data_IF_867034537933
#
_entry.id   IF_867034537933
#
_cell.length_a   1.000
_cell.length_b   1.000
_cell.length_c   1.000
_cell.angle_alpha   90.00
_cell.angle_beta   90.00
_cell.angle_gamma   90.00
#
_symmetry.space_group_name_H-M   'P 1'
#
loop_
_entity.id
_entity.type
_entity.pdbx_description
1 polymer ?
#
# COMPACT_ATOMS: atom_id res chain seq x y z
N UNK A 1 16.90 -13.07 4.67
CA UNK A 1 15.49 -13.09 5.75
C UNK A 1 15.02 -13.96 4.68
N UNK A 2 14.36 -14.93 4.95
CA UNK A 2 13.03 -15.56 3.86
C UNK A 2 11.62 -14.47 4.20
N UNK A 3 11.27 -14.35 2.50
CA UNK A 3 10.37 -13.25 2.06
C UNK A 3 9.02 -13.86 2.55
N UNK A 4 8.75 -13.00 3.35
CA UNK A 4 7.56 -12.83 4.48
C UNK A 4 6.22 -13.00 3.29
N UNK A 5 5.48 -13.84 3.31
CA UNK A 5 4.34 -14.24 2.47
C UNK A 5 2.65 -14.10 3.74
N UNK A 6 2.19 -12.85 3.31
CA UNK A 6 1.12 -13.22 4.18
C UNK A 6 -0.15 -14.01 3.33
N UNK A 7 -0.06 -14.05 2.15
CA UNK A 7 -1.32 -15.21 1.31
C UNK A 7 -0.77 -16.51 1.05
N UNK A 8 -1.47 -17.61 1.15
CA UNK A 8 -1.26 -18.51 0.72
C UNK A 8 -1.22 -18.20 -0.92
N UNK A 9 -0.18 -19.13 -0.92
CA UNK A 9 0.12 -18.91 -2.94
C UNK A 9 -0.24 -20.43 -3.60
N UNK A 10 -0.91 -20.68 -4.41
CA UNK A 10 -0.77 -21.63 -5.12
C UNK A 10 0.26 -21.82 -5.99
N UNK A 11 0.82 -22.74 -6.12
CA UNK A 11 2.18 -23.51 -7.20
C UNK A 11 1.51 -23.82 -8.95
N UNK A 12 1.26 -22.32 -9.33
CA UNK A 12 0.88 -22.39 -10.40
C UNK A 12 2.06 -22.28 -11.51
N UNK A 13 1.69 -22.79 -12.69
CA UNK A 13 2.56 -22.62 -14.14
C UNK A 13 2.23 -21.48 -14.90
N UNK A 14 2.99 -20.70 -15.87
CA UNK A 14 2.43 -20.00 -16.77
C UNK A 14 1.54 -20.90 -18.01
N UNK A 15 1.45 -21.98 -18.06
CA UNK A 15 0.37 -22.41 -18.72
C UNK A 15 -0.99 -22.73 -17.94
N UNK A 16 -0.86 -23.40 -17.19
CA UNK A 16 -2.00 -22.99 -16.17
C UNK A 16 -2.88 -22.02 -15.67
N UNK A 17 -2.16 -21.14 -15.79
CA UNK A 17 -2.46 -19.15 -15.60
C UNK A 17 -3.15 -18.85 -17.17
N UNK A 18 -2.79 -19.06 -17.86
CA UNK A 18 -2.97 -18.75 -19.18
C UNK A 18 -3.13 -19.30 -20.00
N UNK A 19 -4.34 -20.46 -19.85
CA UNK A 19 -4.92 -21.48 -20.99
C UNK A 19 -4.95 -20.78 -22.58
N UNK A 20 -5.73 -19.90 -23.07
CA UNK A 20 -5.89 -19.25 -24.35
C UNK A 20 -4.49 -18.82 -24.79
N UNK A 21 -3.14 -18.74 -23.67
CA UNK A 21 -2.08 -17.56 -24.32
C UNK A 21 -0.90 -18.52 -24.87
N UNK A 22 -0.58 -17.97 -26.22
CA UNK A 22 0.81 -18.78 -26.66
C UNK A 22 2.04 -18.41 -25.75
N UNK A 23 2.42 -19.67 -25.15
CA UNK A 23 3.52 -19.80 -23.86
C UNK A 23 4.66 -20.58 -24.39
N UNK A 24 5.98 -19.56 -24.73
CA UNK A 24 7.14 -20.32 -25.49
C UNK A 24 7.90 -20.71 -23.83
N UNK A 25 7.82 -19.76 -22.89
CA UNK A 25 8.78 -19.92 -21.51
C UNK A 25 7.97 -20.66 -20.37
N UNK A 26 7.86 -21.90 -19.97
CA UNK A 26 6.80 -22.34 -18.88
C UNK A 26 7.75 -22.19 -17.85
N UNK A 27 7.02 -21.56 -16.57
CA UNK A 27 7.73 -21.84 -15.30
C UNK A 27 6.48 -22.02 -14.13
N UNK A 28 6.76 -22.52 -12.93
CA UNK A 28 5.95 -22.45 -12.08
C UNK A 28 6.22 -20.67 -11.36
N UNK A 29 5.33 -19.91 -11.31
CA UNK A 29 5.26 -19.02 -10.85
C UNK A 29 5.47 -18.47 -8.86
N UNK A 30 6.67 -17.58 -8.99
CA UNK A 30 7.23 -17.77 -7.85
C UNK A 30 6.74 -16.26 -6.57
N UNK A 31 6.15 -15.66 -7.79
CA UNK A 31 5.44 -14.34 -6.70
C UNK A 31 4.72 -13.51 -8.05
N UNK A 32 4.15 -12.67 -7.67
CA UNK A 32 3.71 -11.48 -8.40
C UNK A 32 4.12 -10.06 -7.88
N UNK A 33 5.28 -9.02 -9.21
CA UNK A 33 5.94 -8.32 -8.44
C UNK A 33 5.86 -7.12 -9.62
N UNK A 34 5.96 -5.91 -8.89
CA UNK A 34 6.11 -4.56 -9.77
C UNK A 34 7.62 -4.79 -10.39
N UNK A 35 7.62 -3.96 -11.35
CA UNK A 35 8.28 -4.25 -12.73
C UNK A 35 9.91 -3.91 -12.35
N UNK A 36 9.89 -3.30 -11.47
CA UNK A 36 11.66 -2.85 -10.96
C UNK A 36 12.06 -3.97 -9.52
N UNK A 37 11.10 -4.83 -8.87
CA UNK A 37 11.48 -5.66 -7.87
C UNK A 37 11.43 -6.79 -8.29
N UNK A 38 10.64 -7.55 -9.59
CA UNK A 38 10.08 -8.63 -10.07
C UNK A 38 11.66 -9.29 -10.54
N UNK A 39 11.86 -10.68 -10.61
CA UNK A 39 12.91 -11.32 -10.71
C UNK A 39 12.67 -12.46 -11.25
N UNK A 40 13.89 -13.37 -12.00
CA UNK A 40 13.20 -14.65 -12.91
C UNK A 40 12.40 -15.30 -11.63
N UNK A 41 11.31 -15.78 -12.42
CA UNK A 41 10.30 -16.94 -12.13
C UNK A 41 9.37 -16.03 -11.50
N UNK A 42 9.08 -14.74 -11.11
CA UNK A 42 8.13 -14.27 -10.90
C UNK A 42 7.48 -13.14 -12.21
N UNK A 43 6.04 -13.29 -12.06
CA UNK A 43 5.09 -12.36 -12.53
C UNK A 43 5.00 -11.21 -12.87
N UNK A 44 4.96 -10.28 -13.67
CA UNK A 44 4.96 -8.89 -13.61
C UNK A 44 3.40 -8.16 -14.48
N UNK A 45 3.47 -7.16 -14.14
CA UNK A 45 2.60 -6.20 -15.21
C UNK A 45 3.01 -5.23 -16.11
N UNK A 46 2.61 -4.53 -16.79
CA UNK A 46 2.92 -3.41 -17.76
C UNK A 46 1.44 -2.89 -18.32
N UNK A 47 1.03 -1.72 -17.44
CA UNK A 47 -0.42 -1.38 -18.05
C UNK A 47 -0.28 -0.14 -18.40
N UNK A 48 0.76 0.77 -18.60
CA UNK A 48 0.71 1.93 -18.73
C UNK A 48 2.58 2.81 -19.03
N UNK A 49 2.66 3.71 -20.26
CA UNK A 49 3.71 3.84 -20.61
C UNK A 49 4.62 4.99 -19.51
N UNK A 50 3.90 5.17 -18.57
CA UNK A 50 5.02 6.23 -17.62
C UNK A 50 5.47 5.06 -16.86
N UNK A 51 5.44 3.78 -17.26
CA UNK A 51 6.34 2.70 -16.38
C UNK A 51 7.63 2.26 -17.34
N UNK A 52 7.34 2.98 -18.70
CA UNK A 52 8.86 2.36 -19.71
C UNK A 52 9.76 2.40 -19.55
N UNK A 53 10.27 2.74 -18.46
CA UNK A 53 11.85 2.80 -17.99
C UNK A 53 11.87 2.07 -17.09
N UNK A 54 10.83 1.39 -16.21
CA UNK A 54 10.80 0.40 -15.37
C UNK A 54 10.84 -1.19 -16.11
N UNK A 55 9.90 -1.17 -17.11
CA UNK A 55 9.53 -2.51 -17.85
C UNK A 55 10.75 -2.70 -18.43
N UNK A 56 11.95 -1.84 -19.30
CA UNK A 56 13.06 -2.09 -20.18
C UNK A 56 14.34 -2.26 -19.21
N UNK A 57 13.72 -2.38 -17.58
CA UNK A 57 14.82 -2.61 -16.78
C UNK A 57 14.23 -4.18 -15.66
N UNK A 58 13.35 -4.54 -16.18
CA UNK A 58 12.78 -5.45 -15.57
C UNK A 58 13.47 -6.89 -16.06
N UNK A 59 13.43 -7.74 -14.66
CA UNK A 59 14.29 -9.02 -14.37
C UNK A 59 13.37 -10.11 -14.44
N UNK A 60 11.95 -10.14 -14.48
CA UNK A 60 10.57 -10.88 -14.12
C UNK A 60 10.79 -12.18 -14.92
N UNK A 61 10.41 -12.76 -14.97
CA UNK A 61 10.04 -14.77 -15.84
C UNK A 61 9.26 -14.16 -16.78
N UNK A 62 7.79 -13.31 -17.19
CA UNK A 62 6.76 -13.50 -17.69
C UNK A 62 6.37 -11.93 -17.35
N UNK A 63 6.03 -11.21 -17.88
CA UNK A 63 4.88 -9.23 -18.31
C UNK A 63 3.65 -9.35 -18.93
N UNK A 64 2.61 -9.80 -17.85
CA UNK A 64 1.57 -9.33 -18.47
C UNK A 64 1.56 -7.52 -19.01
N UNK A 65 0.95 -7.51 -20.27
CA UNK A 65 1.02 -6.21 -20.88
C UNK A 65 0.03 -6.32 -22.56
N UNK A 66 0.03 -4.98 -23.18
CA UNK A 66 -0.88 -4.98 -24.50
C UNK A 66 0.27 -5.33 -24.99
N UNK A 67 -0.49 -5.24 -26.65
CA UNK A 67 0.73 -5.35 -28.27
C UNK A 67 0.96 -3.96 -27.99
N UNK A 68 0.62 -2.37 -27.47
CA UNK A 68 1.33 -1.51 -28.06
C UNK A 68 2.04 -1.11 -27.18
N UNK A 69 2.59 -1.98 -25.90
CA UNK A 69 3.36 -2.24 -24.92
C UNK A 69 4.59 -2.84 -25.19
N UNK A 70 4.55 -4.06 -25.97
CA UNK A 70 4.99 -4.98 -25.92
C UNK A 70 6.63 -4.51 -25.68
N UNK A 71 7.21 -3.55 -26.83
CA UNK A 71 8.27 -3.05 -27.63
C UNK A 71 9.09 -2.36 -26.34
N UNK A 72 8.35 -2.38 -25.62
CA UNK A 72 9.65 -1.55 -23.80
C UNK A 72 9.94 -3.21 -23.36
N UNK A 73 9.60 -3.81 -23.14
CA UNK A 73 9.77 -5.77 -22.33
C UNK A 73 11.04 -6.01 -22.81
N UNK A 74 11.60 -6.22 -22.57
CA UNK A 74 13.11 -7.09 -22.89
C UNK A 74 12.79 -8.28 -23.68
N UNK A 75 13.81 -8.82 -24.63
CA UNK A 75 13.29 -10.20 -25.43
C UNK A 75 13.04 -11.01 -24.50
N UNK A 76 14.16 -11.28 -23.58
CA UNK A 76 14.48 -12.32 -22.79
C UNK A 76 12.85 -12.57 -22.05
N UNK A 77 11.95 -11.45 -21.58
CA UNK A 77 11.11 -11.69 -20.87
C UNK A 77 9.79 -12.29 -21.44
N UNK A 78 8.83 -13.33 -21.11
CA UNK A 78 8.17 -13.77 -21.81
C UNK A 78 6.87 -12.95 -21.62
N UNK A 79 6.43 -12.61 -22.77
CA UNK A 79 5.46 -11.70 -23.15
C UNK A 79 4.14 -12.55 -23.21
N UNK A 80 2.75 -11.75 -22.05
CA UNK A 80 1.40 -12.42 -22.00
C UNK A 80 0.72 -10.81 -22.85
N UNK A 81 0.20 -11.20 -24.28
CA UNK A 81 0.01 -9.79 -24.74
C UNK A 81 -1.79 -10.12 -24.32
N UNK A 82 -2.87 -9.17 -23.64
CA UNK A 82 -3.95 -8.77 -23.01
C UNK A 82 -4.51 -8.04 -23.57
N UNK A 83 -6.14 -7.45 -23.57
CA UNK A 83 -6.34 -6.62 -23.58
C UNK A 83 -6.29 -5.89 -23.31
N UNK A 84 -6.93 -6.21 -21.61
CA UNK A 84 -7.06 -5.19 -20.63
C UNK A 84 -5.96 -6.05 -19.23
N UNK A 85 -5.06 -5.22 -19.51
CA UNK A 85 -3.46 -5.75 -18.32
C UNK A 85 -4.28 -5.33 -16.82
N UNK A 86 -4.94 -4.99 -16.40
CA UNK A 86 -5.76 -5.10 -15.07
C UNK A 86 -6.73 -5.93 -14.69
N UNK A 87 -7.54 -6.16 -15.58
CA UNK A 87 -8.08 -7.48 -15.67
C UNK A 87 -8.11 -8.80 -15.63
N UNK A 88 -6.95 -8.79 -16.45
CA UNK A 88 -6.26 -10.23 -16.57
C UNK A 88 -5.58 -10.20 -15.37
N UNK A 89 -4.81 -9.48 -14.57
CA UNK A 89 -4.15 -9.32 -13.68
C UNK A 89 -4.99 -9.90 -12.20
N UNK A 90 -6.24 -9.07 -12.11
CA UNK A 90 -7.04 -9.07 -11.07
C UNK A 90 -7.41 -10.68 -11.21
N UNK A 91 -7.79 -11.53 -11.94
CA UNK A 91 -7.81 -12.41 -12.19
C UNK A 91 -6.55 -13.88 -12.29
N UNK A 92 -5.22 -13.42 -12.54
CA UNK A 92 -4.32 -14.62 -11.88
C UNK A 92 -3.92 -13.94 -10.64
N UNK A 93 -4.49 -12.76 -10.04
CA UNK A 93 -4.22 -12.67 -8.44
C UNK A 93 -4.98 -13.49 -7.89
N UNK A 94 -6.36 -13.50 -8.22
CA UNK A 94 -7.43 -14.52 -7.57
C UNK A 94 -6.91 -16.07 -8.39
N UNK A 95 -6.37 -16.38 -8.84
CA UNK A 95 -6.19 -17.94 -9.07
C UNK A 95 -4.93 -18.08 -8.35
N UNK A 96 -4.02 -17.00 -8.05
CA UNK A 96 -2.45 -17.64 -7.23
C UNK A 96 -2.76 -17.23 -5.39
N UNK A 97 -3.45 -16.81 -5.62
CA UNK A 97 -4.22 -15.67 -4.43
C UNK A 97 -5.34 -15.55 -4.03
N UNK A 98 -6.21 -16.99 -3.66
CA UNK A 98 -7.70 -16.61 -3.61
C UNK A 98 -8.17 -16.28 -2.75
N UNK A 99 -7.30 -15.76 -1.14
CA UNK A 99 -8.16 -14.95 -0.25
C UNK A 99 -7.89 -13.63 -0.31
N UNK A 100 -6.78 -13.60 -1.42
CA UNK A 100 -6.55 -12.06 -1.50
C UNK A 100 -7.70 -10.76 -1.76
N UNK A 101 -8.42 -11.03 -2.07
CA UNK A 101 -9.33 -10.26 -2.66
C UNK A 101 -10.50 -9.55 -1.21
N UNK A 102 -10.19 -9.98 -0.32
CA UNK A 102 -11.31 -9.65 0.94
C UNK A 102 -10.22 -9.81 1.97
N UNK A 103 -11.07 -9.32 3.24
CA UNK A 103 -10.16 -9.69 4.29
C UNK A 103 -10.94 -10.64 5.32
N UNK A 104 -10.65 -11.93 5.25
CA UNK A 104 -10.89 -12.81 6.08
C UNK A 104 -10.76 -13.34 7.40
N UNK A 105 -11.49 -13.31 8.52
CA UNK A 105 -10.64 -13.31 9.84
C UNK A 105 -9.49 -14.38 10.20
N UNK A 106 -8.70 -13.99 10.97
CA UNK A 106 -7.72 -14.88 11.08
C UNK A 106 -7.97 -16.02 12.25
N UNK A 107 -8.28 -16.83 11.88
CA UNK A 107 -8.76 -18.15 12.75
C UNK A 107 -7.69 -18.60 13.38
N UNK A 108 -6.53 -18.17 13.23
CA UNK A 108 -5.27 -18.51 14.08
C UNK A 108 -4.69 -17.70 15.34
N UNK A 109 -5.57 -16.47 15.80
CA UNK A 109 -5.51 -15.73 17.05
C UNK A 109 -5.79 -16.37 18.14
N UNK A 110 -4.55 -16.57 19.09
CA UNK A 110 -4.74 -16.89 20.59
C UNK A 110 -4.50 -15.94 21.27
N UNK A 111 -4.53 -16.02 22.43
CA UNK A 111 -4.19 -14.97 23.62
C UNK A 111 -2.37 -14.78 23.68
N UNK A 112 -2.02 -14.04 23.43
CA UNK A 112 -0.47 -13.48 23.96
C UNK A 112 -0.03 -14.67 24.84
N UNK A 113 1.10 -15.17 24.33
CA UNK A 113 1.68 -16.17 25.48
C UNK A 113 3.20 -15.34 25.84
N UNK A 114 3.16 -15.09 27.35
CA UNK A 114 4.25 -14.34 27.52
C UNK A 114 5.73 -15.17 27.59
N UNK A 115 5.54 -16.75 27.87
CA UNK A 115 6.69 -17.87 27.48
C UNK A 115 7.15 -17.45 26.33
N UNK A 116 6.53 -17.15 25.21
CA UNK A 116 6.98 -16.61 24.06
C UNK A 116 7.51 -15.61 23.86
N UNK A 117 6.98 -14.22 24.42
CA UNK A 117 7.33 -13.24 24.42
C UNK A 117 8.05 -12.51 25.34
N UNK A 118 9.08 -12.71 26.16
CA UNK A 118 9.56 -12.40 27.91
C UNK A 118 10.20 -11.41 27.94
N UNK A 119 9.99 -10.34 26.71
CA UNK A 119 10.40 -9.43 27.23
C UNK A 119 9.33 -8.39 26.73
N UNK A 120 8.34 -8.40 26.05
CA UNK A 120 6.96 -7.66 25.84
C UNK A 120 5.72 -7.80 26.85
N UNK A 121 5.35 -6.53 27.09
CA UNK A 121 4.47 -6.11 27.51
C UNK A 121 3.19 -6.21 26.79
N UNK A 122 2.04 -7.05 27.85
CA UNK A 122 0.58 -6.95 26.90
C UNK A 122 -0.08 -6.51 28.18
N UNK A 123 -1.20 -5.70 27.28
CA UNK A 123 -2.03 -5.72 28.69
C UNK A 123 -3.75 -6.19 28.17
N UNK A 124 -4.39 -6.33 28.53
CA UNK A 124 -5.62 -7.28 28.89
C UNK A 124 -6.42 -8.03 27.44
N UNK A 125 -6.43 -9.01 27.31
CA UNK A 125 -7.00 -9.55 26.14
C UNK A 125 -6.50 -9.10 24.42
N UNK A 126 -4.95 -9.13 24.87
CA UNK A 126 -3.99 -9.42 23.17
C UNK A 126 -4.47 -10.29 22.42
N UNK A 127 -4.90 -10.52 20.90
CA UNK A 127 -4.81 -11.32 20.37
C UNK A 127 -3.74 -11.69 19.22
N UNK A 128 -3.09 -12.24 19.23
CA UNK A 128 -1.80 -12.91 18.56
C UNK A 128 -1.86 -14.02 17.63
N UNK A 129 -1.90 -13.73 16.12
CA UNK A 129 -1.98 -14.35 15.22
C UNK A 129 -0.93 -15.82 14.96
N UNK A 130 -0.37 -16.71 13.96
CA UNK A 130 0.67 -17.62 13.55
C UNK A 130 1.52 -16.86 13.19
N UNK A 131 3.19 -17.21 13.84
CA UNK A 131 4.45 -16.74 12.96
C UNK A 131 4.52 -15.10 13.34
N UNK A 132 3.61 -14.47 13.95
CA UNK A 132 3.96 -13.18 14.64
C UNK A 132 5.21 -12.77 15.49
N UNK A 133 5.79 -12.17 15.12
CA UNK A 133 7.03 -11.46 15.39
C UNK A 133 7.51 -10.02 16.19
N UNK A 134 7.31 -10.32 17.36
CA UNK A 134 7.66 -8.97 18.30
C UNK A 134 8.90 -8.62 18.93
N UNK A 135 9.91 -7.42 18.51
CA UNK A 135 10.75 -7.21 19.20
C UNK A 135 10.82 -7.18 20.54
N UNK A 136 12.32 -6.92 21.04
CA UNK A 136 12.00 -6.73 22.63
C UNK A 136 11.73 -5.06 23.20
N UNK A 137 11.35 -5.42 24.60
CA UNK A 137 10.86 -4.53 25.33
C UNK A 137 9.66 -3.36 24.36
N UNK A 138 9.25 -4.19 23.72
CA UNK A 138 7.38 -3.30 22.73
C UNK A 138 6.53 -3.62 23.91
N UNK A 139 5.60 -2.59 24.20
CA UNK A 139 4.35 -2.53 24.82
C UNK A 139 2.96 -2.82 23.75
N UNK A 140 1.85 -3.75 24.24
CA UNK A 140 1.05 -3.66 23.10
C UNK A 140 -0.38 -3.93 23.99
N UNK A 141 -1.30 -2.69 23.57
CA UNK A 141 -2.31 -2.08 24.75
C UNK A 141 -2.82 -3.45 24.55
N UNK A 142 -4.36 -2.59 25.18
CA UNK A 142 -5.67 -4.03 25.49
C UNK A 142 -6.59 -4.31 24.57
N UNK A 143 -6.98 -5.01 24.05
CA UNK A 143 -7.67 -5.39 23.10
C UNK A 143 -7.11 -5.47 21.43
N UNK A 144 -5.74 -4.84 21.72
CA UNK A 144 -5.04 -5.52 19.93
C UNK A 144 -5.21 -6.36 19.37
N UNK A 145 -5.20 -6.86 17.95
CA UNK A 145 -5.22 -7.83 17.47
C UNK A 145 -4.21 -7.40 16.49
N UNK A 146 -3.49 -8.88 16.55
CA UNK A 146 -2.07 -8.73 15.72
C UNK A 146 -2.06 -9.97 14.51
N UNK A 147 -2.70 -9.80 13.62
CA UNK A 147 -2.77 -11.40 12.76
C UNK A 147 -1.47 -12.22 12.23
N UNK A 148 -1.31 -12.81 11.75
CA UNK A 148 -0.68 -13.86 10.96
C UNK A 148 0.85 -13.31 10.09
N UNK A 149 1.66 -13.39 10.55
CA UNK A 149 3.57 -13.39 9.65
C UNK A 149 3.41 -11.66 9.96
N UNK A 150 3.03 -11.18 10.96
CA UNK A 150 2.64 -9.33 11.22
C UNK A 150 4.39 -9.75 12.17
N UNK A 151 5.23 -8.81 11.55
CA UNK A 151 6.48 -8.52 12.19
C UNK A 151 6.41 -6.63 13.44
N UNK A 152 6.56 -7.08 14.26
CA UNK A 152 7.20 -5.67 15.07
C UNK A 152 8.40 -5.54 15.61
N UNK A 153 8.94 -4.28 15.45
CA UNK A 153 10.35 -4.30 16.00
C UNK A 153 10.20 -4.01 17.29
N UNK A 154 11.52 -3.16 17.86
CA UNK A 154 12.12 -3.25 19.19
C UNK A 154 11.64 -1.63 19.61
N UNK A 155 11.07 -1.80 21.04
CA UNK A 155 10.93 -0.73 21.99
C UNK A 155 9.67 -0.09 21.11
N UNK A 156 8.82 -0.78 20.78
CA UNK A 156 7.31 0.11 20.26
C UNK A 156 6.63 0.57 21.03
N UNK A 157 5.27 1.20 20.79
CA UNK A 157 4.55 1.48 22.02
C UNK A 157 3.36 0.69 20.89
N UNK A 158 2.40 0.29 21.12
CA UNK A 158 1.34 -0.12 19.76
C UNK A 158 -0.04 -0.14 21.11
N UNK A 159 -0.67 0.94 21.12
CA UNK A 159 -2.07 1.29 21.58
C UNK A 159 -3.11 0.15 21.54
N UNK A 160 -4.17 0.42 22.48
CA UNK A 160 -5.41 -0.94 22.91
C UNK A 160 -6.24 -0.53 21.60
N UNK A 161 -6.68 -1.73 21.15
CA UNK A 161 -7.87 -1.30 20.31
C UNK A 161 -7.05 -1.55 18.74
N UNK A 162 -6.15 -1.21 18.62
CA UNK A 162 -5.24 -1.39 17.30
C UNK A 162 -5.61 -2.92 16.57
N UNK A 163 -5.69 -3.44 15.20
CA UNK A 163 -5.87 -3.93 14.25
C UNK A 163 -4.70 -4.11 13.17
N UNK A 164 -3.83 -5.21 13.55
CA UNK A 164 -2.92 -4.73 12.71
C UNK A 164 -2.60 -6.30 12.05
N UNK A 165 -2.40 -6.42 10.51
CA UNK A 165 -2.65 -7.48 9.55
C UNK A 165 -1.38 -7.12 8.63
N UNK A 166 -0.86 -7.76 7.48
CA UNK A 166 -0.17 -7.86 6.23
C UNK A 166 1.08 -6.16 6.99
N UNK A 167 1.57 -6.69 7.81
CA UNK A 167 2.36 -5.30 8.11
C UNK A 167 3.73 -5.46 8.62
N UNK A 168 4.58 -4.60 8.84
CA UNK A 168 6.05 -5.04 8.94
C UNK A 168 6.42 -3.82 9.45
N UNK A 169 6.80 -3.89 10.54
CA UNK A 169 6.75 -2.25 11.43
C UNK A 169 8.38 -2.21 11.93
N UNK A 170 8.53 -1.14 11.73
CA UNK A 170 10.33 -0.85 12.31
C UNK A 170 10.26 -1.16 14.22
N UNK A 171 11.49 -0.33 14.42
CA UNK A 171 11.89 -0.45 15.84
C UNK A 171 11.26 1.53 15.99
N UNK A 172 10.80 1.06 17.55
CA UNK A 172 10.62 2.49 18.40
C UNK A 172 9.23 2.91 17.23
N UNK A 173 8.30 2.19 17.02
CA UNK A 173 7.24 2.80 16.00
C UNK A 173 6.14 2.75 17.26
N UNK A 174 5.41 4.31 17.51
CA UNK A 174 4.26 4.31 17.87
C UNK A 174 3.14 4.72 17.71
N UNK A 175 2.41 3.44 18.44
CA UNK A 175 0.60 3.59 17.33
C UNK A 175 -0.54 4.16 18.78
N UNK A 176 -1.20 5.17 18.93
CA UNK A 176 -1.95 5.39 19.50
C UNK A 176 -2.99 4.38 19.35
N UNK A 177 -4.51 4.32 20.05
CA UNK A 177 -5.53 3.22 19.99
C UNK A 177 -6.44 3.61 18.67
N UNK A 178 -6.69 2.16 18.48
CA UNK A 178 -7.92 1.72 17.69
C UNK A 178 -7.86 2.13 15.92
N UNK A 179 -6.41 2.13 15.77
CA UNK A 179 -5.85 2.22 14.11
C UNK A 179 -5.98 1.00 13.46
N UNK A 180 -6.31 0.66 12.33
CA UNK A 180 -6.27 -0.51 11.57
C UNK A 180 -5.21 -0.35 10.44
N UNK A 181 -4.05 -0.99 10.42
CA UNK A 181 -3.09 -1.08 9.80
C UNK A 181 -2.85 -2.57 9.09
N UNK A 182 -2.54 -2.47 7.52
CA UNK A 182 -2.72 -3.37 6.50
C UNK A 182 -4.10 -4.04 5.96
N UNK A 183 -5.15 -3.44 6.25
CA UNK A 183 -6.23 -3.58 5.58
C UNK A 183 -6.12 -3.97 4.03
N UNK A 184 -7.30 -4.10 3.51
CA UNK A 184 -7.37 -4.68 2.29
C UNK A 184 -8.02 -3.10 1.52
N UNK A 185 -7.13 -2.63 0.94
CA UNK A 185 -7.74 -1.14 0.43
C UNK A 185 -8.80 -1.39 -0.84
N UNK A 186 -9.22 -0.09 -1.07
CA UNK A 186 -10.32 0.13 -2.27
C UNK A 186 -10.01 -0.72 -3.48
N UNK A 187 -9.61 -1.38 -4.52
CA UNK A 187 -9.10 -2.44 -5.54
C UNK A 187 -10.82 -2.74 -6.12
N UNK A 188 -10.78 -2.11 -7.38
CA UNK A 188 -12.23 -2.44 -7.99
C UNK A 188 -11.75 -2.00 -9.50
N UNK A 189 -11.82 -2.98 -10.05
CA UNK A 189 -12.09 -2.88 -11.93
C UNK A 189 -13.42 -2.17 -12.24
N UNK A 190 -14.15 -1.30 -12.53
CA UNK A 190 -15.04 -1.54 -13.57
C UNK A 190 -15.89 -1.75 -15.23
N UNK A 191 -16.63 -2.59 -14.79
CA UNK A 191 -16.67 -3.50 -16.32
C UNK A 191 -18.43 -2.93 -16.58
N UNK A 192 -18.93 -3.46 -17.33
CA UNK A 192 -20.04 -2.70 -17.45
C UNK A 192 -21.56 -3.30 -17.14
N UNK A 193 -22.05 -2.93 -15.97
CA UNK A 193 -22.81 -3.66 -14.96
C UNK A 193 -22.28 -3.92 -13.28
N UNK A 194 -20.71 -4.47 -13.80
CA UNK A 194 -20.26 -4.67 -12.17
C UNK A 194 -18.92 -4.29 -11.88
N UNK A 195 -18.82 -4.57 -10.72
CA UNK A 195 -17.27 -3.80 -10.12
C UNK A 195 -16.26 -5.35 -9.94
N UNK A 196 -15.35 -5.54 -10.64
CA UNK A 196 -14.80 -6.73 -10.08
C UNK A 196 -13.94 -6.44 -8.98
N UNK A 197 -13.49 -7.33 -8.01
CA UNK A 197 -12.46 -7.00 -7.06
C UNK A 197 -11.57 -7.08 -7.28
N UNK A 198 -10.48 -6.19 -7.09
CA UNK A 198 -9.03 -6.42 -7.33
C UNK A 198 -8.43 -6.91 -6.05
N UNK A 199 -7.76 -7.68 -6.07
CA UNK A 199 -6.79 -8.63 -5.08
C UNK A 199 -5.59 -8.02 -4.64
N UNK A 200 -5.59 -7.70 -3.19
CA UNK A 200 -4.54 -7.03 -2.92
C UNK A 200 -3.32 -7.58 -1.34
N UNK A 201 -2.35 -8.25 -2.17
CA UNK A 201 -1.48 -9.20 -1.96
C UNK A 201 0.04 -8.82 -1.28
N UNK A 202 0.05 -7.18 -1.49
CA UNK A 202 1.13 -6.17 -0.74
C UNK A 202 1.11 -6.63 0.51
N UNK A 203 1.86 -5.40 1.03
CA UNK A 203 1.95 -5.44 2.39
C UNK A 203 1.98 -3.93 3.12
N UNK A 204 1.98 -3.20 4.31
CA UNK A 204 2.79 -2.11 4.57
C UNK A 204 3.78 -2.51 5.46
N UNK A 205 4.86 -1.40 5.24
CA UNK A 205 5.96 -1.37 5.58
C UNK A 205 5.86 0.36 6.32
N UNK A 206 6.57 -0.05 7.79
CA UNK A 206 6.63 1.41 8.30
C UNK A 206 8.26 1.29 9.02
N UNK A 207 8.77 2.34 8.83
CA UNK A 207 9.75 2.90 9.34
C UNK A 207 9.90 2.81 10.59
N UNK A 208 11.56 3.29 11.13
CA UNK A 208 11.81 3.23 12.26
C UNK A 208 11.28 4.99 13.05
N UNK A 209 11.30 5.18 14.23
CA UNK A 209 10.64 5.85 14.64
C UNK A 209 9.36 6.66 14.29
N UNK A 210 8.28 5.99 13.30
CA UNK A 210 7.09 6.66 13.45
C UNK A 210 6.07 6.77 14.48
N UNK A 211 4.95 7.53 13.98
CA UNK A 211 4.00 8.20 15.45
C UNK A 211 2.91 8.12 14.43
N UNK A 212 1.96 7.14 14.77
CA UNK A 212 0.41 6.85 14.29
C UNK A 212 -0.29 6.98 15.33
N UNK A 213 -1.46 8.34 15.08
CA UNK A 213 -1.96 8.68 16.39
C UNK A 213 -3.39 8.27 15.94
N UNK A 214 -4.97 8.75 16.50
CA UNK A 214 -5.49 7.78 17.10
C UNK A 214 -6.78 7.59 15.85
N UNK A 215 -7.06 6.56 15.64
CA UNK A 215 -8.06 6.13 14.81
C UNK A 215 -7.33 5.96 12.97
N UNK A 216 -6.19 6.66 12.47
CA UNK A 216 -5.80 6.03 11.37
C UNK A 216 -6.25 4.72 10.55
N UNK A 217 -6.10 5.14 9.41
CA UNK A 217 -6.53 3.46 8.40
C UNK A 217 -5.52 3.48 7.20
N UNK A 218 -4.65 2.77 7.12
CA UNK A 218 -3.40 2.17 6.24
C UNK A 218 -3.37 1.05 5.53
N UNK A 219 -4.03 1.36 4.15
CA UNK A 219 -4.52 0.09 3.63
C UNK A 219 -3.18 -0.82 3.33
N UNK A 220 -2.98 -1.93 2.82
CA UNK A 220 -1.48 -2.67 2.31
C UNK A 220 -1.73 -2.31 1.00
N UNK A 221 -0.99 -2.46 0.04
CA UNK A 221 -0.54 -2.22 -1.37
C UNK A 221 -1.19 -3.41 -2.09
N UNK A 222 -2.01 -3.26 -3.53
CA UNK A 222 -2.47 -3.85 -4.39
C UNK A 222 -1.14 -5.40 -4.81
N UNK A 223 -0.41 -5.08 -5.67
CA UNK A 223 0.73 -5.86 -6.22
C UNK A 223 1.97 -5.07 -5.26
N UNK A 224 2.18 -4.22 -5.53
CA UNK A 224 3.37 -3.36 -4.38
C UNK A 224 2.83 -2.83 -3.13
N UNK A 225 3.67 -2.56 -2.45
CA UNK A 225 3.80 -1.99 -0.65
C UNK A 225 2.98 -0.52 -0.73
N UNK A 226 2.49 -0.72 0.42
CA UNK A 226 2.01 0.78 0.97
C UNK A 226 3.23 0.73 1.87
N UNK A 227 4.10 2.33 2.02
CA UNK A 227 5.40 2.78 3.16
C UNK A 227 5.23 3.92 3.41
N UNK A 228 5.72 3.76 4.83
CA UNK A 228 5.69 5.09 5.34
C UNK A 228 7.24 5.36 6.02
N UNK A 229 7.98 6.11 5.55
CA UNK A 229 9.69 6.53 5.56
C UNK A 229 9.70 6.64 7.14
N UNK A 230 11.02 6.54 7.80
CA UNK A 230 11.12 6.83 8.85
C UNK A 230 10.76 8.32 9.92
N UNK A 231 10.89 8.51 10.51
CA UNK A 231 10.59 9.47 11.54
C UNK A 231 9.47 10.54 11.19
N UNK A 232 8.52 9.89 10.48
CA UNK A 232 7.40 10.42 9.95
C UNK A 232 6.07 10.28 11.26
N UNK A 233 4.91 11.18 11.13
CA UNK A 233 4.31 11.62 11.94
C UNK A 233 3.23 11.44 11.58
N UNK A 234 1.88 10.85 12.03
CA UNK A 234 0.21 10.68 11.36
C UNK A 234 -0.45 11.12 12.40
N UNK A 235 -1.39 11.92 12.94
CA UNK A 235 -2.29 12.78 13.43
C UNK A 235 -3.30 11.57 13.43
N UNK A 236 -4.59 12.20 14.20
CA UNK A 236 -5.74 11.37 14.22
C UNK A 236 -6.57 11.20 12.77
N UNK A 237 -7.28 10.52 12.64
CA UNK A 237 -7.88 9.92 11.19
C UNK A 237 -7.56 10.10 10.03
N UNK A 238 -6.00 10.10 10.37
CA UNK A 238 -5.41 9.91 8.85
C UNK A 238 -5.78 8.55 8.36
N UNK A 239 -5.59 9.20 6.88
CA UNK A 239 -5.76 7.63 6.10
C UNK A 239 -5.46 7.59 4.59
N UNK A 240 -4.49 6.80 5.15
CA UNK A 240 -3.73 6.24 3.53
C UNK A 240 -3.97 4.81 2.85
N UNK A 241 -4.51 5.68 1.78
CA UNK A 241 -4.86 4.08 0.80
C UNK A 241 -3.50 3.67 0.27
N UNK A 242 -4.07 2.38 -0.59
CA UNK A 242 -3.20 1.38 -1.32
C UNK A 242 -1.89 2.07 -1.52
N UNK A 243 -1.01 1.28 -1.36
CA UNK A 243 0.32 1.65 -2.32
C UNK A 243 0.90 3.04 -2.19
N UNK A 244 0.44 3.72 -1.14
CA UNK A 244 1.17 5.34 -0.89
C UNK A 244 2.12 5.11 -0.33
N UNK A 245 3.30 5.86 -1.20
CA UNK A 245 4.35 5.95 -0.62
C UNK A 245 5.09 7.34 0.28
N UNK A 246 4.90 7.25 1.33
CA UNK A 246 5.17 8.52 2.03
C UNK A 246 6.62 8.41 2.42
N UNK A 247 7.90 9.55 2.11
CA UNK A 247 9.28 9.36 2.41
C UNK A 247 9.79 9.95 3.91
N UNK A 248 10.34 9.75 4.10
CA UNK A 248 11.10 10.49 5.94
C UNK A 248 10.88 11.81 6.29
N UNK A 249 10.81 11.97 7.61
CA UNK A 249 10.36 13.25 8.20
C UNK A 249 9.33 14.26 7.85
N UNK A 250 8.26 13.26 7.55
CA UNK A 250 7.00 13.69 7.22
C UNK A 250 5.84 13.91 8.70
N UNK A 251 5.52 15.44 8.32
CA UNK A 251 4.34 15.43 9.15
C UNK A 251 2.89 16.12 9.00
N UNK A 252 2.02 14.99 9.26
CA UNK A 252 0.52 14.89 8.41
C UNK A 252 -0.25 14.97 9.27
N UNK A 253 -1.00 16.12 9.32
CA UNK A 253 -1.56 16.68 10.36
C UNK A 253 -3.54 15.67 10.56
N UNK A 254 -4.32 16.18 11.30
CA UNK A 254 -5.53 15.36 11.44
C UNK A 254 -6.33 15.02 9.59
N UNK A 255 -7.00 14.22 9.99
CA UNK A 255 -7.98 14.05 8.91
C UNK A 255 -7.41 14.15 7.47
N UNK A 256 -6.25 13.94 7.31
CA UNK A 256 -5.57 13.85 6.18
C UNK A 256 -5.86 12.74 5.08
N UNK A 257 -6.56 12.56 4.50
CA UNK A 257 -7.00 11.58 3.33
C UNK A 257 -5.68 11.74 1.74
N UNK A 258 -5.28 10.40 1.37
CA UNK A 258 -4.34 10.22 0.48
C UNK A 258 -5.34 8.67 -0.48
N UNK A 259 -5.44 9.33 -1.75
CA UNK A 259 -6.28 8.33 -2.66
C UNK A 259 -4.50 7.36 -3.20
N UNK A 260 -5.37 6.12 -3.40
CA UNK A 260 -4.44 5.28 -4.13
C UNK A 260 -3.21 5.36 -4.47
N UNK A 261 -1.65 5.09 -4.63
CA UNK A 261 -0.53 5.23 -5.68
C UNK A 261 0.35 6.67 -5.60
N UNK A 262 0.08 7.27 -5.06
CA UNK A 262 0.42 8.63 -4.55
C UNK A 262 1.99 8.43 -3.96
N UNK A 263 3.33 9.20 -4.24
CA UNK A 263 4.05 9.54 -3.93
C UNK A 263 4.80 10.82 -3.67
N UNK A 264 5.10 10.73 -2.20
CA UNK A 264 5.13 12.02 -1.17
C UNK A 264 6.95 11.46 -0.78
N UNK A 265 7.47 12.93 -1.20
CA UNK A 265 8.71 12.98 -0.46
C UNK A 265 9.51 13.17 0.61
N UNK A 266 10.47 13.38 1.00
CA UNK A 266 10.97 13.79 2.64
C UNK A 266 10.72 15.39 3.06
N UNK A 267 10.71 15.53 4.26
CA UNK A 267 10.22 16.37 4.86
C UNK A 267 9.12 17.10 4.51
N UNK A 268 8.15 16.55 4.63
CA UNK A 268 6.66 17.22 3.80
C UNK A 268 5.81 17.94 4.87
N UNK A 269 5.37 18.56 5.60
CA UNK A 269 4.20 18.82 5.98
C UNK A 269 2.41 19.15 5.63
N UNK A 270 2.07 18.38 5.68
CA UNK A 270 0.13 18.68 5.20
C UNK A 270 -0.69 19.09 6.67
N UNK A 271 -0.89 20.04 6.28
CA UNK A 271 -2.20 20.42 7.20
C UNK A 271 -3.73 19.73 7.41
N UNK A 272 -4.29 19.86 8.35
CA UNK A 272 -5.31 19.05 8.67
C UNK A 272 -6.56 19.29 7.55
N UNK A 273 -7.23 18.06 7.07
CA UNK A 273 -8.39 17.93 5.95
C UNK A 273 -7.59 18.17 4.98
N UNK A 274 -6.63 18.45 4.58
CA UNK A 274 -6.44 18.05 3.15
C UNK A 274 -6.27 16.82 2.54
N UNK A 275 -6.93 16.80 1.04
CA UNK A 275 -6.96 15.39 0.27
C UNK A 275 -5.88 15.41 -0.47
N UNK A 276 -5.51 14.36 -1.04
CA UNK A 276 -4.28 13.96 -1.94
C UNK A 276 -4.80 12.91 -3.30
N UNK A 277 -5.27 13.66 -4.23
CA UNK A 277 -5.40 13.11 -5.30
C UNK A 277 -4.72 11.05 -5.54
N UNK A 278 -4.95 10.74 -6.18
CA UNK A 278 -4.27 9.17 -6.85
C UNK A 278 -2.94 9.18 -7.70
N UNK A 279 -1.95 8.56 -7.97
CA UNK A 279 -1.47 8.63 -8.34
C UNK A 279 -0.40 10.00 -8.49
N UNK A 280 -0.47 10.49 -7.80
CA UNK A 280 0.32 12.04 -8.02
C UNK A 280 1.75 11.76 -7.15
N UNK A 281 2.74 12.79 -7.65
CA UNK A 281 4.17 12.90 -6.85
C UNK A 281 4.57 14.28 -6.60
N UNK A 282 4.01 14.35 -5.04
CA UNK A 282 4.34 15.49 -4.11
C UNK A 282 5.95 15.24 -3.69
N UNK A 283 6.95 16.68 -4.15
CA UNK A 283 8.39 16.63 -4.52
C UNK A 283 8.70 16.45 -2.69
N UNK A 284 9.99 16.54 -2.41
CA UNK A 284 10.26 16.60 -0.92
C UNK A 284 9.90 18.97 -0.35
N UNK A 285 10.74 18.33 0.76
CA UNK A 285 10.31 19.68 1.34
C UNK A 285 9.37 20.55 1.07
N UNK A 286 7.89 19.93 0.92
CA UNK A 286 6.62 20.74 0.29
C UNK A 286 6.43 21.10 1.61
N UNK A 287 5.24 22.05 1.40
CA UNK A 287 3.90 22.51 2.87
C UNK A 287 2.83 22.52 1.78
N UNK A 288 1.64 21.80 2.49
CA UNK A 288 0.65 21.85 2.12
C UNK A 288 -0.54 22.83 3.15
N UNK A 289 -0.82 23.64 2.79
CA UNK A 289 -1.82 24.40 3.55
C UNK A 289 -3.26 23.46 4.16
N UNK A 290 -4.05 23.65 5.32
CA UNK A 290 -5.00 22.70 5.43
C UNK A 290 -5.95 22.81 4.64
N UNK A 291 -7.16 22.02 4.40
CA UNK A 291 -8.33 21.53 3.81
C UNK A 291 -8.16 21.76 2.15
N UNK A 292 -6.79 21.66 1.69
CA UNK A 292 -6.17 21.89 0.19
C UNK A 292 -6.76 21.09 -0.35
N UNK A 293 -7.09 20.75 -1.53
CA UNK A 293 -6.95 19.71 -2.43
C UNK A 293 -6.37 19.16 -3.54
N UNK A 294 -5.25 18.92 -3.20
CA UNK A 294 -4.02 18.61 -4.24
C UNK A 294 -5.02 17.70 -5.52
N UNK A 295 -4.51 18.08 -6.68
CA UNK A 295 -5.38 17.14 -7.86
C UNK A 295 -4.00 17.13 -8.94
N UNK A 296 -2.77 17.77 -8.95
CA UNK A 296 -1.73 17.70 -9.49
C UNK A 296 -0.62 17.65 -8.91
N UNK A 297 0.93 17.34 -9.48
CA UNK A 297 2.04 16.63 -9.36
C UNK A 297 2.63 18.00 -8.19
N UNK A 298 3.23 18.15 -6.85
CA UNK A 298 4.05 19.32 -6.81
C UNK A 298 5.37 18.78 -6.56
N UNK A 299 6.22 20.43 -6.96
CA UNK A 299 7.35 19.98 -7.22
C UNK A 299 8.55 20.43 -5.54
N UNK A 300 9.43 19.99 -5.96
CA UNK A 300 10.18 20.03 -4.63
C UNK A 300 10.16 21.62 -4.09
N UNK A 301 10.15 21.93 -2.94
CA UNK A 301 10.32 23.26 -1.94
C UNK A 301 9.49 24.26 -2.21
N UNK A 302 8.03 23.48 -2.37
CA UNK A 302 7.04 24.20 -2.78
C UNK A 302 6.13 24.39 -1.29
N UNK A 303 5.51 25.63 -1.57
CA UNK A 303 4.65 25.68 -0.21
C UNK A 303 3.29 26.26 -1.13
N UNK A 304 2.58 25.60 -1.12
CA UNK A 304 0.99 25.46 -1.71
C UNK A 304 -0.18 25.51 -0.52
N UNK A 305 -1.33 26.21 -1.00
CA UNK A 305 -2.51 25.97 -0.26
C UNK A 305 -3.84 26.68 -1.41
N UNK A 306 -4.87 25.73 -1.25
CA UNK A 306 -6.59 25.64 -1.83
C UNK A 306 -7.26 25.83 -0.42
N UNK A 307 -7.49 27.11 -0.07
CA UNK A 307 -8.77 27.42 0.70
C UNK A 307 -8.61 29.16 0.72
N UNK A 308 -9.80 29.90 1.47
CA UNK A 308 -10.82 29.87 2.21
C UNK A 308 -12.02 29.40 1.95
N UNK A 309 -13.15 28.98 2.86
CA UNK A 309 -14.50 29.73 2.15
C UNK A 309 -14.84 30.52 1.72
N UNK A 310 -15.07 30.94 1.04
CA UNK A 310 -15.84 32.32 0.45
C UNK A 310 -16.72 32.44 -0.22
N UNK A 311 -17.79 33.55 0.23
CA UNK A 311 -19.38 33.72 -0.25
C UNK A 311 -19.63 32.91 -1.69
N UNK A 312 -20.89 32.38 -1.52
CA UNK A 312 -21.07 31.60 -2.96
C UNK A 312 -20.91 32.13 -3.74
N UNK A 313 -21.73 33.57 -4.19
CA UNK A 313 -21.29 34.57 -5.43
C UNK A 313 -19.40 34.70 -6.09
N UNK A 314 -18.79 34.82 -4.86
CA UNK A 314 -17.30 34.74 -5.21
C UNK A 314 -17.00 33.85 -5.81
N UNK A 315 -17.31 32.43 -5.19
CA UNK A 315 -16.81 31.81 -5.64
C UNK A 315 -17.04 31.01 -7.53
N UNK A 316 -18.19 31.69 -7.49
CA UNK A 316 -18.98 31.54 -9.32
C UNK A 316 -18.18 32.23 -10.15
N UNK A 317 -18.10 33.40 -9.64
CA UNK A 317 -16.85 34.68 -10.14
C UNK A 317 -15.41 33.87 -10.54
N UNK A 318 -15.00 33.30 -9.77
CA UNK A 318 -13.72 33.24 -9.59
C UNK A 318 -13.33 32.26 -10.63
N UNK A 319 -14.43 30.95 -10.82
CA UNK A 319 -14.14 29.90 -11.59
C UNK A 319 -14.44 30.69 -13.13
N UNK A 320 -15.34 31.29 -13.61
CA UNK A 320 -15.35 32.01 -14.47
C UNK A 320 -14.11 32.50 -15.61
N UNK A 321 -13.84 33.60 -14.58
CA UNK A 321 -11.98 33.72 -14.96
C UNK A 321 -10.84 32.79 -15.50
N UNK A 322 -11.18 31.94 -14.36
CA UNK A 322 -9.99 30.77 -14.52
C UNK A 322 -9.96 30.03 -15.56
N UNK A 323 -11.88 29.82 -16.11
CA UNK A 323 -11.54 29.07 -17.34
C UNK A 323 -11.89 30.04 -18.87
N UNK A 324 -10.98 31.27 -18.65
CA UNK A 324 -11.05 32.35 -19.69
C UNK A 324 -9.87 32.69 -20.19
N UNK A 325 -8.55 31.79 -19.25
CA UNK A 325 -6.95 31.82 -19.47
C UNK A 325 -6.51 30.64 -19.75
#
# INVERSE_FOLDING_TARGET
MKSISFFSKKNLSLREIFLNSKINKNFIVNDVKPLDTAKNKDLTFFDSIKYKSMAAKTAAGACITTKSFEKFIPAKVEKIIVKNVLLELAHVLKKIYSNADIDYPDFTLKKAIKKKYKTVKFGNNVLVGKNVKIGNNTVIGSNTIIEKNVIIGKNCIIGSGNIIKNTLLGDRVVTQDNCKIGQKGFGFIPIKGKNIKFPHIGKVIIGNDVEIASGCTIDRGSVDDTLIGKNTYLDNQVHIAHNVKIGDNCMIAGQVGFAGSSTVGSNVSIGGQAGISGHLKIGNNVKIGGGSGVVKDIEDNQIVMGYPAVKFRDFLKKNKKINNE
#
